data_IF_180535749779
#
_entry.id   IF_180535749779
#
_cell.length_a   1.000
_cell.length_b   1.000
_cell.length_c   1.000
_cell.angle_alpha   90.00
_cell.angle_beta   90.00
_cell.angle_gamma   90.00
#
_symmetry.space_group_name_H-M   'P 1'
#
loop_
_entity.id
_entity.type
_entity.pdbx_description
1 polymer ?
#
# COMPACT_ATOMS: atom_id res chain seq x y z
N UNK A 1 -4.45 3.22 41.39
CA UNK A 1 -2.63 3.88 40.27
C UNK A 1 -2.97 4.31 39.62
N UNK A 2 -3.70 4.14 38.26
CA UNK A 2 -3.96 4.74 37.23
C UNK A 2 -4.59 6.13 37.09
N UNK A 3 -4.89 6.72 37.57
CA UNK A 3 -5.68 7.79 37.55
C UNK A 3 -5.39 8.72 37.35
N UNK A 4 -3.97 8.67 38.34
CA UNK A 4 -3.09 9.89 38.44
C UNK A 4 -2.75 9.74 36.66
N UNK A 5 -2.68 9.35 36.20
CA UNK A 5 -2.03 9.41 34.59
C UNK A 5 -3.36 9.90 33.68
N UNK A 6 -4.63 9.59 33.69
CA UNK A 6 -5.60 10.14 33.10
C UNK A 6 -5.51 11.38 33.68
N UNK A 7 -5.61 12.25 34.59
CA UNK A 7 -5.51 13.23 34.95
C UNK A 7 -4.44 14.52 34.34
N UNK A 8 -2.57 13.81 34.03
CA UNK A 8 -2.15 14.63 33.59
C UNK A 8 -2.37 15.50 32.19
N UNK A 9 -2.17 17.02 31.94
CA UNK A 9 -2.21 17.50 30.77
C UNK A 9 -1.72 16.64 29.41
N UNK A 10 -2.30 16.15 28.44
CA UNK A 10 -1.48 15.31 27.50
C UNK A 10 -0.37 16.37 26.58
N UNK A 11 0.56 15.81 26.85
CA UNK A 11 1.99 16.51 25.94
C UNK A 11 1.50 16.63 24.47
N UNK A 12 0.76 15.42 24.24
CA UNK A 12 0.53 15.59 22.43
C UNK A 12 -0.98 15.79 22.72
N UNK A 13 -1.21 16.98 21.73
CA UNK A 13 -2.14 17.00 20.97
C UNK A 13 -3.02 16.24 20.22
N UNK A 14 -2.31 15.18 19.89
CA UNK A 14 -2.88 13.91 18.82
C UNK A 14 -1.65 13.22 18.74
N UNK A 15 -2.11 11.93 19.11
CA UNK A 15 -0.72 10.94 18.78
C UNK A 15 -0.21 10.14 17.85
N UNK A 16 -2.13 9.93 16.97
CA UNK A 16 -2.14 9.43 15.91
C UNK A 16 -1.37 9.70 14.37
N UNK A 17 -1.08 11.03 14.90
CA UNK A 17 -0.13 11.84 14.08
C UNK A 17 1.18 11.51 14.21
N UNK A 18 1.73 10.55 15.11
CA UNK A 18 2.75 10.25 15.28
C UNK A 18 3.36 8.44 15.26
N UNK A 19 2.27 7.77 14.20
CA UNK A 19 2.05 6.55 13.24
C UNK A 19 2.63 6.32 12.24
N UNK A 20 3.13 5.47 12.26
CA UNK A 20 4.02 5.28 10.76
C UNK A 20 3.10 5.12 9.84
N UNK A 21 2.21 4.61 10.07
CA UNK A 21 0.98 4.67 9.37
C UNK A 21 0.19 5.50 8.57
N UNK A 22 0.15 6.82 9.51
CA UNK A 22 -0.17 7.70 9.50
C UNK A 22 -0.31 8.73 7.86
N UNK A 23 -1.25 9.36 7.37
CA UNK A 23 -1.07 10.25 6.26
C UNK A 23 -1.34 11.09 6.59
N UNK A 24 -0.67 12.39 6.70
CA UNK A 24 -1.51 13.81 6.49
C UNK A 24 -2.59 14.55 5.10
N UNK A 25 -3.65 15.29 5.86
CA UNK A 25 -4.96 15.38 5.11
C UNK A 25 -3.99 16.54 4.33
N UNK A 26 -3.31 17.36 4.37
CA UNK A 26 -2.47 17.75 3.31
C UNK A 26 -0.71 17.59 3.16
N UNK A 27 -0.50 17.47 2.20
CA UNK A 27 0.92 17.45 1.97
C UNK A 27 1.32 18.99 1.35
N UNK A 28 1.85 19.41 2.01
CA UNK A 28 2.36 20.88 1.43
C UNK A 28 4.01 20.79 0.37
N UNK A 29 3.73 21.39 -0.85
CA UNK A 29 5.29 21.12 -1.81
C UNK A 29 5.17 20.13 -2.54
N UNK A 30 4.23 19.28 -2.15
CA UNK A 30 4.22 17.77 -3.34
C UNK A 30 2.99 17.43 -4.20
N UNK A 31 2.50 19.19 -4.47
CA UNK A 31 1.42 19.76 -5.33
C UNK A 31 1.25 18.96 -6.57
N UNK A 32 2.76 19.17 -7.60
CA UNK A 32 2.88 18.29 -8.66
C UNK A 32 3.26 16.92 -8.88
N UNK A 33 4.17 16.67 -7.70
CA UNK A 33 3.78 14.72 -7.64
C UNK A 33 2.24 14.11 -7.34
N UNK A 34 1.27 14.95 -6.33
CA UNK A 34 0.30 14.15 -6.37
C UNK A 34 -0.94 14.68 -7.84
N UNK A 35 -0.46 15.38 -8.42
CA UNK A 35 -1.16 15.60 -9.48
C UNK A 35 -0.67 14.71 -10.29
N UNK A 36 0.98 14.56 -10.61
CA UNK A 36 1.06 13.95 -12.16
C UNK A 36 1.09 12.27 -11.25
N UNK A 37 0.87 11.60 -10.13
CA UNK A 37 0.70 10.38 -9.87
C UNK A 37 -1.03 10.03 -10.10
N UNK A 38 -1.56 11.14 -9.59
CA UNK A 38 -3.37 11.10 -9.42
C UNK A 38 -3.75 10.93 -11.21
N UNK A 39 -3.00 11.79 -12.05
CA UNK A 39 -3.33 11.56 -13.71
C UNK A 39 -2.80 10.15 -13.86
N UNK A 40 -1.81 9.17 -13.42
CA UNK A 40 -1.58 8.07 -14.09
C UNK A 40 -2.41 7.49 -13.56
N UNK A 41 -2.91 7.18 -11.72
CA UNK A 41 -3.47 6.53 -11.39
C UNK A 41 -5.21 6.85 -11.96
N UNK A 42 -5.18 7.55 -12.64
CA UNK A 42 -7.43 7.66 -12.68
C UNK A 42 -7.94 7.21 -13.51
N UNK A 43 -7.56 6.36 -14.70
CA UNK A 43 -7.97 5.15 -15.23
C UNK A 43 -8.69 4.36 -14.02
N UNK A 44 -8.17 3.87 -13.74
CA UNK A 44 -8.69 2.93 -12.45
C UNK A 44 -10.14 2.98 -12.07
N UNK A 45 -10.27 4.63 -12.27
CA UNK A 45 -11.70 4.70 -11.82
C UNK A 45 -12.98 4.60 -12.96
N UNK A 46 -12.40 4.36 -13.93
CA UNK A 46 -13.28 4.46 -15.51
C UNK A 46 -13.34 2.93 -15.66
N UNK A 47 -12.43 1.87 -14.59
CA UNK A 47 -12.56 0.16 -14.86
C UNK A 47 -11.34 -0.32 -15.78
N UNK A 48 -10.29 0.50 -16.33
CA UNK A 48 -9.54 0.51 -17.21
C UNK A 48 -8.10 0.26 -15.76
N UNK A 49 -6.88 -0.27 -16.00
CA UNK A 49 -5.64 -0.54 -16.05
C UNK A 49 -4.63 0.87 -16.11
N UNK A 50 -4.39 1.26 -15.27
CA UNK A 50 -3.31 2.41 -14.99
C UNK A 50 -2.21 1.60 -15.66
N UNK A 51 -0.94 2.48 -15.77
CA UNK A 51 0.65 2.22 -16.34
C UNK A 51 1.26 1.68 -14.96
N UNK A 52 2.13 1.11 -14.86
CA UNK A 52 3.21 1.05 -14.00
C UNK A 52 3.91 1.89 -13.50
N UNK A 53 4.34 1.84 -12.60
CA UNK A 53 4.69 3.48 -11.98
C UNK A 53 6.06 3.22 -11.08
N UNK A 54 7.45 3.67 -11.44
CA UNK A 54 8.43 3.63 -10.78
C UNK A 54 8.48 4.96 -9.59
N UNK A 55 9.00 4.86 -8.31
CA UNK A 55 8.78 6.38 -7.98
C UNK A 55 10.18 5.80 -7.01
N UNK A 56 11.14 6.94 -7.22
CA UNK A 56 11.99 6.99 -6.92
C UNK A 56 12.74 8.18 -6.17
N UNK A 57 13.89 8.53 -5.52
CA UNK A 57 14.39 9.60 -4.90
C UNK A 57 15.18 9.37 -3.31
N UNK A 58 15.95 10.17 -2.85
CA UNK A 58 16.50 10.21 -1.44
C UNK A 58 15.68 9.79 -0.33
N UNK A 59 16.05 9.30 0.65
CA UNK A 59 15.14 8.71 2.04
C UNK A 59 14.39 9.80 2.68
N UNK A 60 13.31 10.01 3.08
CA UNK A 60 12.91 10.82 3.99
C UNK A 60 12.21 12.38 2.96
N UNK A 61 11.94 12.05 1.83
CA UNK A 61 11.57 12.80 1.10
C UNK A 61 10.01 12.64 0.82
N UNK A 62 9.30 11.93 1.27
CA UNK A 62 8.00 11.90 1.48
C UNK A 62 7.30 11.16 0.28
N UNK A 63 7.88 9.71 -0.08
CA UNK A 63 7.47 9.03 -1.68
C UNK A 63 6.31 8.42 -1.01
N UNK A 64 6.48 7.80 0.02
CA UNK A 64 5.59 6.93 0.90
C UNK A 64 4.06 7.52 1.47
N UNK A 65 4.16 8.88 1.78
CA UNK A 65 3.34 9.68 2.28
C UNK A 65 2.57 9.95 0.72
N UNK A 66 2.73 10.76 -0.36
CA UNK A 66 2.43 10.79 -1.15
C UNK A 66 1.44 9.61 -2.46
N UNK A 67 2.21 8.48 -2.20
CA UNK A 67 1.76 7.49 -2.71
C UNK A 67 0.09 7.03 -1.73
N UNK A 68 0.61 7.23 -0.53
CA UNK A 68 -0.77 6.50 0.46
C UNK A 68 -1.42 7.65 0.38
N UNK A 69 -1.36 8.46 -0.18
CA UNK A 69 -2.47 10.04 -0.08
C UNK A 69 -3.27 9.82 -1.23
N UNK A 70 -2.47 10.28 -2.41
CA UNK A 70 -3.40 10.09 -3.63
C UNK A 70 -4.26 8.33 -3.73
N UNK A 71 -3.34 7.64 -3.30
CA UNK A 71 -4.09 6.22 -3.42
C UNK A 71 -5.15 5.82 -2.05
N UNK A 72 -5.30 6.82 -1.32
CA UNK A 72 -6.64 6.38 -0.02
C UNK A 72 -7.56 7.70 -0.69
N UNK A 73 -7.58 8.67 -1.36
CA UNK A 73 -8.10 9.08 -2.53
C UNK A 73 -8.65 8.72 -3.47
N UNK A 74 -7.94 7.81 -3.95
CA UNK A 74 -8.28 7.36 -5.28
C UNK A 74 -9.36 5.96 -4.51
N UNK A 75 -9.27 5.32 -3.88
CA UNK A 75 -10.08 4.46 -3.38
C UNK A 75 -11.60 5.46 -2.82
N UNK A 76 -11.06 6.14 -2.13
CA UNK A 76 -12.45 7.10 -1.62
C UNK A 76 -13.29 7.06 -2.96
N UNK A 77 -12.67 7.78 -3.58
CA UNK A 77 -13.47 8.29 -5.22
C UNK A 77 -13.99 7.15 -6.04
N UNK A 78 -13.45 5.93 -6.18
CA UNK A 78 -13.89 4.87 -6.80
C UNK A 78 -14.89 3.99 -5.77
N UNK A 79 -15.45 4.21 -4.88
CA UNK A 79 -16.44 3.59 -3.75
C UNK A 79 -17.68 4.74 -4.22
N UNK A 80 -17.10 5.87 -4.04
CA UNK A 80 -18.51 6.86 -4.77
C UNK A 80 -19.16 6.82 -6.16
N UNK A 81 -18.18 6.19 -6.91
CA UNK A 81 -18.33 5.97 -8.28
C UNK A 81 -18.96 4.52 -8.17
N UNK A 82 -19.37 3.75 -7.35
CA UNK A 82 -19.43 2.27 -7.44
C UNK A 82 -18.67 1.13 -8.08
N UNK A 83 -17.30 1.81 -8.27
CA UNK A 83 -15.42 1.04 -8.74
C UNK A 83 -15.48 -0.12 -7.88
N UNK A 84 -14.99 -1.34 -8.24
CA UNK A 84 -14.35 -2.51 -7.36
C UNK A 84 -12.89 -2.05 -7.50
N UNK A 85 -12.36 -1.31 -6.89
CA UNK A 85 -10.58 -1.26 -6.59
C UNK A 85 -10.27 -1.11 -4.97
N UNK A 86 -9.40 -1.74 -4.63
CA UNK A 86 -8.33 -2.42 -3.94
C UNK A 86 -7.11 -1.70 -4.33
N UNK A 87 -6.51 -1.52 -3.19
CA UNK A 87 -5.13 -1.23 -2.99
C UNK A 87 -4.32 -2.27 -1.97
N UNK A 88 -3.50 -3.01 -2.41
CA UNK A 88 -2.49 -3.68 -1.97
C UNK A 88 -0.97 -3.21 -1.68
N UNK A 89 -0.92 -2.41 -0.25
CA UNK A 89 0.04 -2.08 0.13
C UNK A 89 1.42 -2.98 0.93
N UNK A 90 2.39 -3.29 0.47
CA UNK A 90 3.10 -3.82 0.85
C UNK A 90 4.88 -3.33 1.38
N UNK A 91 5.33 -3.00 2.26
CA UNK A 91 6.86 -3.22 2.94
C UNK A 91 7.30 -4.07 2.46
N UNK A 92 8.25 -3.91 1.65
CA UNK A 92 8.84 -5.33 1.42
C UNK A 92 10.15 -5.65 2.21
N UNK A 93 10.84 -4.90 2.84
CA UNK A 93 11.76 -4.50 3.80
C UNK A 93 11.11 -5.55 5.06
N UNK A 94 10.16 -5.35 5.46
CA UNK A 94 9.00 -6.10 6.56
C UNK A 94 8.85 -7.29 6.32
N UNK A 95 8.29 -8.07 5.09
CA UNK A 95 7.89 -8.90 4.65
C UNK A 95 9.15 -9.66 4.53
N UNK A 96 10.70 -9.26 3.52
CA UNK A 96 11.27 -10.40 3.65
C UNK A 96 11.72 -11.07 2.88
N UNK A 97 10.38 -11.73 2.01
CA UNK A 97 10.57 -12.51 1.36
C UNK A 97 9.69 -12.52 0.39
N UNK A 98 9.82 -13.00 -0.81
CA UNK A 98 9.10 -12.68 -2.21
C UNK A 98 7.07 -13.46 -2.02
N UNK A 99 7.58 -14.63 -0.69
CA UNK A 99 6.58 -16.17 -0.28
C UNK A 99 5.39 -14.69 0.55
N UNK A 100 6.13 -14.30 1.41
CA UNK A 100 5.26 -13.32 2.40
C UNK A 100 4.77 -12.16 1.21
N UNK A 101 5.20 -11.68 0.67
CA UNK A 101 4.97 -10.13 0.02
C UNK A 101 3.87 -10.62 -1.21
N UNK A 102 3.85 -12.07 -1.47
CA UNK A 102 2.75 -12.41 -2.60
C UNK A 102 1.47 -13.57 -2.11
N UNK A 103 1.86 -13.71 -0.47
CA UNK A 103 0.38 -14.01 0.66
C UNK A 103 0.10 -12.63 0.78
N UNK A 104 1.14 -11.73 0.95
CA UNK A 104 -0.20 -10.21 1.31
C UNK A 104 -1.07 -9.97 0.49
N UNK A 105 -0.40 -10.29 -1.03
CA UNK A 105 -1.46 -10.17 -2.59
C UNK A 105 -2.57 -10.89 -2.20
N UNK A 106 -2.58 -12.03 -1.68
CA UNK A 106 -3.46 -13.05 -1.25
C UNK A 106 -4.70 -12.49 -0.33
N UNK A 107 -3.79 -12.05 0.63
CA UNK A 107 -5.01 -11.59 1.60
C UNK A 107 -5.56 -10.35 1.58
N UNK A 108 -4.90 -9.66 0.54
CA UNK A 108 -5.83 -8.15 -0.17
C UNK A 108 -6.91 -8.19 -0.27
N UNK A 109 -6.77 -9.69 -1.41
CA UNK A 109 -8.34 -10.11 -2.31
C UNK A 109 -8.94 -10.76 -1.16
N UNK A 110 -8.60 -11.39 0.29
CA UNK A 110 -9.71 -12.54 0.62
C UNK A 110 -9.19 -13.94 0.72
N UNK A 111 -7.81 -14.14 -0.40
CA UNK A 111 -7.23 -15.83 -0.41
C UNK A 111 -6.50 -15.88 0.96
N UNK A 112 -7.02 -17.41 1.24
CA UNK A 112 -6.08 -17.75 2.60
C UNK A 112 -4.92 -18.56 2.44
N UNK A 113 -4.03 -18.01 2.29
CA UNK A 113 -2.76 -18.98 2.01
C UNK A 113 -2.11 -19.22 3.31
N UNK A 114 -1.18 -20.60 3.49
CA UNK A 114 -0.77 -21.03 5.11
C UNK A 114 0.57 -20.27 4.68
N UNK A 115 1.04 -19.90 5.81
CA UNK A 115 2.39 -18.84 6.21
C UNK A 115 3.48 -19.77 5.32
N UNK A 116 3.39 -20.72 5.61
CA UNK A 116 4.78 -21.57 4.97
C UNK A 116 4.14 -22.94 3.90
N UNK A 117 5.40 -23.82 3.17
CA UNK A 117 4.59 -25.10 2.83
C UNK A 117 4.35 -25.26 1.27
N UNK A 118 3.65 -23.85 0.69
CA UNK A 118 3.58 -23.83 -0.34
C UNK A 118 4.31 -24.00 -1.41
N UNK A 119 4.78 -24.05 -2.37
CA UNK A 119 5.45 -23.48 -3.86
C UNK A 119 4.94 -21.75 -4.56
N UNK A 120 5.77 -21.30 -4.87
CA UNK A 120 5.87 -19.91 -4.61
C UNK A 120 4.77 -19.60 -6.34
N UNK A 121 5.15 -20.94 -7.05
CA UNK A 121 3.91 -20.50 -8.31
C UNK A 121 2.59 -21.28 -7.73
N UNK A 122 2.39 -22.41 -6.65
CA UNK A 122 0.99 -22.47 -6.39
C UNK A 122 0.16 -20.95 -5.33
N UNK A 123 1.37 -20.41 -4.99
CA UNK A 123 0.64 -19.15 -4.19
C UNK A 123 -0.22 -17.92 -5.28
N UNK A 124 0.94 -17.75 -6.23
CA UNK A 124 0.52 -16.96 -7.22
C UNK A 124 -0.68 -17.16 -8.11
N UNK A 125 -0.93 -18.92 -8.25
CA UNK A 125 -1.60 -19.51 -9.05
C UNK A 125 -3.07 -19.14 -8.16
N UNK A 126 -3.40 -19.51 -6.80
CA UNK A 126 -4.23 -19.04 -5.85
C UNK A 126 -4.40 -17.74 -6.34
N UNK A 127 -3.42 -16.32 -6.11
CA UNK A 127 -3.79 -15.38 -6.21
C UNK A 127 -4.55 -14.34 -7.58
N UNK A 128 -4.18 -15.23 -8.62
CA UNK A 128 -4.55 -15.48 -10.04
C UNK A 128 -6.16 -15.62 -9.87
N UNK A 129 -6.35 -16.95 -9.64
CA UNK A 129 -7.72 -17.31 -9.61
C UNK A 129 -8.85 -16.37 -8.33
N UNK A 130 -8.15 -15.99 -7.96
CA UNK A 130 -8.90 -15.35 -6.76
C UNK A 130 -9.38 -13.69 -7.40
N UNK A 131 -8.55 -13.41 -7.80
CA UNK A 131 -8.13 -12.01 -8.53
C UNK A 131 -9.36 -11.82 -9.55
N UNK A 132 -9.15 -13.13 -10.59
CA UNK A 132 -9.99 -13.12 -11.40
C UNK A 132 -11.72 -13.44 -10.71
N UNK A 133 -11.68 -14.30 -10.11
CA UNK A 133 -13.29 -14.42 -9.94
C UNK A 133 -13.81 -12.78 -9.05
N UNK A 134 -13.23 -12.28 -8.81
CA UNK A 134 -13.93 -10.91 -8.13
C UNK A 134 -14.31 -9.64 -8.73
N UNK A 135 -13.01 -9.66 -9.75
CA UNK A 135 -13.96 -9.30 -11.04
C UNK A 135 -13.18 -7.28 -10.34
N UNK A 136 -12.42 -7.00 -9.88
CA UNK A 136 -11.63 -5.83 -9.00
C UNK A 136 -10.46 -5.77 -9.79
N UNK A 137 -10.89 -4.73 -9.90
CA UNK A 137 -9.40 -4.06 -10.10
C UNK A 137 -8.26 -3.73 -8.86
N UNK A 138 -6.80 -4.18 -8.90
CA UNK A 138 -5.91 -4.27 -7.64
C UNK A 138 -5.10 -3.54 -7.89
N UNK A 139 -4.82 -2.56 -7.18
CA UNK A 139 -2.93 -1.74 -7.36
C UNK A 139 -2.16 -1.93 -6.01
N UNK A 140 -1.41 -2.96 -7.06
CA UNK A 140 -0.13 -3.44 -5.70
C UNK A 140 0.63 -2.02 -5.69
N UNK A 141 1.20 -2.04 -4.36
CA UNK A 141 2.35 -1.02 -3.74
C UNK A 141 3.51 -1.86 -3.38
N UNK A 142 5.16 -1.61 -3.86
CA UNK A 142 5.81 -2.56 -3.49
C UNK A 142 6.78 -1.15 -2.54
N UNK A 143 5.89 -1.04 -1.45
CA UNK A 143 7.32 -0.03 -1.17
C UNK A 143 8.60 -1.03 -0.42
N UNK A 144 9.63 -0.57 -0.37
CA UNK A 144 11.03 -0.26 -0.19
C UNK A 144 11.88 -1.98 -0.57
N UNK A 145 11.40 -1.81 -2.27
CA UNK A 145 11.29 -3.07 -2.68
C UNK A 145 12.97 -3.13 -3.03
N UNK A 146 13.84 -2.56 -3.04
CA UNK A 146 15.39 -2.50 -2.82
C UNK A 146 15.79 -3.40 -1.64
N UNK A 147 15.04 -3.53 -0.46
CA UNK A 147 15.53 -4.89 0.05
C UNK A 147 15.23 -5.98 -0.14
N UNK A 148 14.14 -6.41 -1.16
CA UNK A 148 14.26 -7.81 -1.57
C UNK A 148 15.24 -8.12 -2.52
N UNK A 149 15.55 -6.94 -3.21
CA UNK A 149 16.64 -7.41 -4.51
C UNK A 149 18.51 -7.54 -3.95
N UNK A 150 18.10 -6.64 -2.94
CA UNK A 150 19.62 -7.00 -1.90
C UNK A 150 19.96 -7.93 -0.89
N UNK A 151 19.00 -8.69 -0.83
CA UNK A 151 19.10 -9.55 -0.09
C UNK A 151 19.02 -11.20 -0.98
N UNK A 152 18.92 -11.14 -2.27
CA UNK A 152 19.40 -12.34 -3.37
C UNK A 152 20.88 -12.03 -3.48
N UNK A 153 21.45 -11.18 -3.06
CA UNK A 153 22.90 -11.32 -3.50
C UNK A 153 23.28 -10.96 -4.95
N UNK A 154 22.36 -10.31 -5.64
CA UNK A 154 22.67 -9.61 -7.31
C UNK A 154 22.61 -8.53 -7.70
N UNK A 155 23.55 -7.89 -7.10
CA UNK A 155 24.63 -6.35 -6.78
C UNK A 155 25.69 -6.76 -6.88
#
# INVERSE_FOLDING_TARGET
MFDRFLRGVPIFKDREVLRNDYVPDKLPHREEQIRCFGEIVSPVLKGSCCSNVFIYGKTGTGKTAVVKYVLSKLVQKASELGSSVEVCYVNCRLSGTEYRVLSSFCESIGVTVPFTGLALGEVFDRFRKGLNSRRLLLIVVLDEIDALIKDRGDV
#
